data_IF_628033845976
#
_entry.id   IF_628033845976
#
_cell.length_a   1.000
_cell.length_b   1.000
_cell.length_c   1.000
_cell.angle_alpha   90.00
_cell.angle_beta   90.00
_cell.angle_gamma   90.00
#
_symmetry.space_group_name_H-M   'P 1'
#
loop_
_entity.id
_entity.type
_entity.pdbx_description
1 polymer ?
#
# COMPACT_ATOMS: atom_id res chain seq x y z
N UNK A 1 -3.75 21.24 6.42
CA UNK A 1 -4.52 22.04 6.26
C UNK A 1 -3.39 23.79 5.69
N UNK A 2 -2.66 23.93 6.44
CA UNK A 2 -1.85 24.88 6.01
C UNK A 2 -0.97 24.92 5.22
N UNK A 3 -0.39 23.18 5.14
CA UNK A 3 0.36 23.32 3.90
C UNK A 3 -0.16 23.10 2.55
N UNK A 4 -1.33 22.84 2.69
CA UNK A 4 -2.23 22.76 1.38
C UNK A 4 -2.63 24.19 1.03
N UNK A 5 -3.18 25.11 1.71
CA UNK A 5 -2.69 26.67 1.87
C UNK A 5 -2.00 26.94 0.72
N UNK A 6 -0.71 26.68 1.52
CA UNK A 6 1.05 27.25 1.14
C UNK A 6 0.64 26.55 -0.69
N UNK A 7 0.91 25.18 -0.41
CA UNK A 7 1.07 24.41 -1.63
C UNK A 7 -0.01 25.05 -2.83
N UNK A 8 -1.10 25.92 -2.79
CA UNK A 8 -2.25 26.61 -3.67
C UNK A 8 -1.64 27.52 -4.22
N UNK A 9 -1.23 28.36 -3.10
CA UNK A 9 -0.61 29.34 -3.63
C UNK A 9 0.46 29.65 -4.01
N UNK A 10 1.70 28.38 -3.49
CA UNK A 10 3.37 28.72 -4.16
C UNK A 10 2.76 27.20 -4.81
N UNK A 11 2.22 26.94 -5.99
CA UNK A 11 2.02 25.56 -6.78
C UNK A 11 3.60 24.93 -7.21
N UNK A 12 4.87 26.05 -7.30
CA UNK A 12 5.78 25.45 -8.17
C UNK A 12 7.09 25.59 -7.42
N UNK A 13 6.76 25.77 -5.54
CA UNK A 13 7.83 24.75 -4.97
C UNK A 13 7.40 23.92 -4.81
N UNK A 14 6.85 23.22 -5.71
CA UNK A 14 5.75 21.60 -5.20
C UNK A 14 6.33 20.67 -6.24
N UNK A 15 7.43 19.64 -5.55
CA UNK A 15 7.85 18.63 -5.58
C UNK A 15 7.15 17.61 -5.96
N UNK A 16 6.01 16.84 -7.16
CA UNK A 16 5.40 16.08 -6.93
C UNK A 16 5.65 14.71 -6.67
N UNK A 17 5.66 14.35 -5.82
CA UNK A 17 5.93 12.83 -5.61
C UNK A 17 4.97 11.45 -6.14
N UNK A 18 5.84 10.60 -7.12
CA UNK A 18 5.24 9.73 -7.61
C UNK A 18 4.17 8.51 -6.51
N UNK A 19 2.80 8.49 -6.99
CA UNK A 19 2.00 7.81 -5.83
C UNK A 19 2.04 6.83 -5.34
N UNK A 20 3.08 5.70 -5.81
CA UNK A 20 3.54 5.07 -5.42
C UNK A 20 4.29 4.99 -3.53
N UNK A 21 4.80 6.09 -3.59
CA UNK A 21 5.39 6.68 -2.12
C UNK A 21 4.41 6.56 -1.58
N UNK A 22 3.66 7.11 -1.28
CA UNK A 22 2.65 7.49 -0.42
C UNK A 22 0.77 7.06 -0.93
N UNK A 23 1.04 5.73 -0.87
CA UNK A 23 -0.68 5.06 -1.34
C UNK A 23 -1.65 5.05 0.56
N UNK A 24 -2.53 5.84 0.55
CA UNK A 24 -3.38 6.25 1.13
C UNK A 24 -4.33 5.29 1.35
N UNK A 25 -4.37 4.06 2.51
CA UNK A 25 -5.23 3.47 2.80
C UNK A 25 -6.79 3.75 3.55
N UNK A 26 -6.98 5.27 3.53
CA UNK A 26 -7.66 5.63 4.13
C UNK A 26 -9.34 5.96 3.69
N UNK A 27 -10.40 5.42 4.34
CA UNK A 27 -11.66 5.39 3.88
C UNK A 27 -12.37 6.02 2.44
N UNK A 28 -11.38 7.22 2.80
CA UNK A 28 -12.05 8.60 1.51
C UNK A 28 -10.91 8.62 0.66
N UNK A 29 -10.14 7.71 0.66
CA UNK A 29 -8.73 7.72 -0.88
C UNK A 29 -9.62 7.14 -1.80
N UNK A 30 -9.43 7.99 -3.13
CA UNK A 30 -9.44 7.78 -4.56
C UNK A 30 -9.13 6.79 -5.01
N UNK A 31 -9.36 5.37 -5.03
CA UNK A 31 -8.78 4.36 -5.76
C UNK A 31 -7.87 4.89 -7.02
N UNK A 32 -8.76 5.83 -8.37
CA UNK A 32 -8.53 5.49 -9.11
C UNK A 32 -7.08 6.67 -9.53
N UNK A 33 -6.63 7.51 -7.81
CA UNK A 33 -5.68 8.62 -7.82
C UNK A 33 -4.57 7.57 -8.09
N UNK A 34 -4.34 6.27 -7.63
CA UNK A 34 -2.99 5.86 -7.82
C UNK A 34 -3.56 4.47 -7.75
N UNK A 35 -3.57 3.88 -8.86
CA UNK A 35 -3.90 2.60 -9.29
C UNK A 35 -2.62 1.50 -8.75
N UNK A 36 -2.81 0.88 -8.45
CA UNK A 36 -1.57 0.18 -8.11
C UNK A 36 -2.06 -1.48 -7.98
N UNK A 37 -1.16 -2.28 -8.65
CA UNK A 37 -0.79 -3.77 -8.51
C UNK A 37 0.07 -4.13 -7.51
N UNK A 38 -0.19 -4.98 -6.66
CA UNK A 38 0.56 -5.68 -5.22
C UNK A 38 1.02 -6.87 -5.79
N UNK A 39 2.09 -6.79 -6.38
CA UNK A 39 2.72 -8.52 -6.67
C UNK A 39 3.79 -9.08 -5.64
N UNK A 40 3.56 -10.60 -5.44
CA UNK A 40 3.86 -11.41 -4.85
C UNK A 40 5.42 -11.36 -5.46
N UNK A 41 6.79 -11.39 -4.84
CA UNK A 41 8.36 -11.52 -5.29
C UNK A 41 8.05 -12.25 -5.99
N UNK A 42 7.30 -13.91 -6.31
CA UNK A 42 7.52 -14.84 -7.15
C UNK A 42 7.05 -14.48 -8.40
N UNK A 43 5.99 -13.56 -8.36
CA UNK A 43 5.80 -13.14 -9.50
C UNK A 43 5.92 -12.19 -10.05
N UNK A 44 6.63 -11.18 -9.22
CA UNK A 44 7.74 -9.93 -9.79
C UNK A 44 8.76 -11.10 -10.38
N UNK A 45 9.65 -12.29 -9.47
CA UNK A 45 10.55 -12.84 -10.21
C UNK A 45 10.29 -13.46 -12.00
N UNK A 46 9.38 -13.43 -12.29
CA UNK A 46 8.34 -14.30 -13.48
C UNK A 46 8.45 -13.32 -14.66
N UNK A 47 8.76 -11.65 -13.90
CA UNK A 47 8.27 -10.84 -15.11
C UNK A 47 9.60 -10.32 -15.16
N UNK A 48 9.49 -9.51 -16.09
CA UNK A 48 10.56 -8.41 -16.73
C UNK A 48 10.46 -7.25 -15.37
N UNK A 49 11.24 -7.43 -14.94
CA UNK A 49 11.27 -5.85 -14.03
C UNK A 49 10.67 -4.30 -14.70
N UNK A 50 11.68 -4.51 -15.44
CA UNK A 50 11.23 -3.02 -16.41
C UNK A 50 10.43 -2.75 -16.93
N UNK A 51 8.97 -3.99 -17.12
CA UNK A 51 7.47 -3.37 -17.26
C UNK A 51 6.51 -2.94 -16.19
N UNK A 52 7.22 -3.40 -15.22
CA UNK A 52 6.23 -3.32 -13.85
C UNK A 52 6.15 -1.92 -13.43
N UNK A 53 5.11 -1.14 -13.72
CA UNK A 53 4.91 0.37 -13.77
C UNK A 53 3.81 0.06 -12.36
N UNK A 54 4.01 0.91 -11.22
CA UNK A 54 2.92 0.87 -10.19
C UNK A 54 2.79 -0.27 -8.84
N UNK A 55 4.23 -0.58 -8.64
CA UNK A 55 4.09 -1.46 -7.40
C UNK A 55 4.47 -0.51 -6.37
N UNK A 56 3.85 -1.03 -5.28
CA UNK A 56 3.92 0.25 -4.15
C UNK A 56 4.86 0.02 -3.97
N UNK A 57 5.50 1.18 -3.34
CA UNK A 57 7.17 1.47 -2.13
C UNK A 57 6.35 1.30 -1.08
N UNK A 58 5.52 2.51 -0.62
CA UNK A 58 5.42 3.13 0.79
C UNK A 58 3.61 2.97 0.82
N UNK A 59 3.17 1.84 1.45
CA UNK A 59 2.02 2.27 1.91
C UNK A 59 1.92 2.74 3.32
N UNK A 60 0.91 3.61 3.36
CA UNK A 60 -0.04 4.11 4.58
C UNK A 60 -0.89 4.27 5.12
N UNK A 61 -1.26 3.64 6.32
CA UNK A 61 -2.60 3.07 6.92
C UNK A 61 -3.14 4.43 7.30
N UNK A 62 -3.51 5.62 7.09
CA UNK A 62 -4.29 6.60 7.00
C UNK A 62 -5.28 6.42 8.11
N UNK A 63 -5.72 5.26 8.36
CA UNK A 63 -6.76 4.78 8.94
C UNK A 63 -6.89 4.82 10.81
N UNK A 64 -8.10 5.32 11.22
CA UNK A 64 -7.88 5.32 12.62
C UNK A 64 -7.82 3.89 13.32
N UNK A 65 -8.34 3.18 12.73
CA UNK A 65 -8.00 1.40 12.91
C UNK A 65 -7.12 1.16 12.41
N UNK A 66 -6.27 1.07 13.38
CA UNK A 66 -4.80 0.10 12.63
C UNK A 66 -5.21 -1.83 12.77
N UNK A 67 -4.10 -2.09 12.10
CA UNK A 67 -4.47 -4.03 11.87
C UNK A 67 -4.23 -4.42 13.18
N UNK A 68 -3.50 -4.11 14.64
CA UNK A 68 -3.81 -4.83 15.67
C UNK A 68 -4.71 -3.72 16.62
N UNK A 69 -5.68 -3.06 16.36
CA UNK A 69 -6.70 -2.48 16.77
C UNK A 69 -7.87 -3.87 16.55
N UNK A 70 -7.57 -4.95 15.15
CA UNK A 70 -8.75 -5.50 14.58
C UNK A 70 -8.36 -7.14 15.47
N UNK A 71 -9.02 -7.06 16.69
CA UNK A 71 -8.85 -8.61 17.53
C UNK A 71 -9.43 -10.09 16.43
N UNK A 72 -9.83 -9.93 15.42
CA UNK A 72 -10.15 -10.98 14.72
C UNK A 72 -9.12 -11.65 14.27
N UNK A 73 -9.40 -12.74 14.40
CA UNK A 73 -8.29 -13.50 13.29
C UNK A 73 -8.69 -13.23 11.97
N UNK A 74 -8.54 -12.63 11.60
CA UNK A 74 -8.57 -12.49 10.11
C UNK A 74 -7.96 -13.03 9.16
N UNK A 75 -8.66 -14.54 8.70
CA UNK A 75 -8.40 -15.75 7.95
C UNK A 75 -7.99 -14.92 6.83
N UNK A 76 -7.34 -14.57 5.91
CA UNK A 76 -7.27 -13.67 4.98
C UNK A 76 -7.92 -14.79 3.79
N UNK A 77 -8.74 -14.12 3.08
CA UNK A 77 -10.14 -14.16 2.29
C UNK A 77 -9.34 -14.90 0.86
N UNK A 78 -8.42 -16.04 1.23
CA UNK A 78 -7.71 -16.85 0.09
C UNK A 78 -6.56 -15.35 -0.22
N UNK A 79 -5.35 -16.33 -0.47
CA UNK A 79 -4.44 -15.72 -1.15
C UNK A 79 -4.74 -15.05 -2.53
N UNK A 80 -4.63 -13.84 -2.39
CA UNK A 80 -4.92 -13.07 -3.56
C UNK A 80 -3.93 -13.10 -4.72
N UNK A 81 -3.84 -14.05 -4.93
CA UNK A 81 -2.42 -14.50 -5.80
C UNK A 81 -2.74 -14.41 -7.85
N UNK A 82 -3.77 -13.76 -7.02
CA UNK A 82 -4.42 -12.64 -8.74
C UNK A 82 -3.85 -11.70 -9.14
N UNK A 83 -2.59 -12.10 -9.99
CA UNK A 83 -2.04 -11.37 -11.58
C UNK A 83 -2.80 -10.26 -11.43
N UNK A 84 -1.62 -9.51 -11.35
CA UNK A 84 -1.67 -7.89 -12.34
C UNK A 84 -2.97 -6.81 -12.27
N UNK A 85 -4.19 -7.24 -11.44
CA UNK A 85 -4.70 -6.48 -11.01
C UNK A 85 -4.80 -5.22 -10.44
N UNK A 86 -5.37 -4.44 -10.91
CA UNK A 86 -5.28 -2.83 -10.06
C UNK A 86 -5.98 -3.49 -8.61
N UNK A 87 -5.37 -3.32 -7.95
CA UNK A 87 -6.37 -4.16 -6.20
C UNK A 87 -7.30 -2.67 -6.16
N UNK A 88 -8.46 -2.86 -5.58
CA UNK A 88 -9.60 -1.79 -4.68
C UNK A 88 -8.93 -1.49 -3.37
N UNK A 89 -9.28 -0.23 -2.78
CA UNK A 89 -8.95 -0.38 -1.68
C UNK A 89 -9.02 -1.20 -0.42
N UNK A 90 -10.16 -2.06 -0.42
CA UNK A 90 -10.41 -3.08 0.60
C UNK A 90 -9.41 -4.28 0.64
N UNK A 91 -9.28 -4.33 -0.93
CA UNK A 91 -8.08 -5.51 -1.23
C UNK A 91 -7.03 -5.13 -0.78
N UNK A 92 -6.46 -3.84 -0.87
CA UNK A 92 -5.22 -3.39 -0.85
C UNK A 92 -4.92 -3.74 0.72
N UNK A 93 -5.92 -2.95 1.85
CA UNK A 93 -6.15 -2.74 2.96
C UNK A 93 -5.96 -4.76 3.42
N UNK A 94 -6.74 -5.69 3.03
CA UNK A 94 -6.35 -7.03 2.83
C UNK A 94 -5.21 -7.31 3.03
N UNK A 95 -4.78 -6.94 1.48
CA UNK A 95 -3.54 -7.80 1.62
C UNK A 95 -2.26 -7.26 2.56
N UNK A 96 -2.58 -6.06 3.20
CA UNK A 96 -1.59 -5.11 3.81
C UNK A 96 -1.66 -6.22 4.91
N UNK A 97 -2.20 -5.76 5.64
CA UNK A 97 -3.11 -6.69 6.57
C UNK A 97 -2.00 -8.11 7.07
N UNK A 98 -2.51 -8.67 5.87
CA UNK A 98 -2.26 -10.30 5.60
C UNK A 98 -0.38 -10.03 5.83
N UNK A 99 0.24 -9.35 5.02
CA UNK A 99 2.04 -9.02 4.87
C UNK A 99 2.38 -8.64 6.27
N UNK A 100 1.52 -7.61 6.59
CA UNK A 100 1.95 -7.14 8.03
C UNK A 100 2.51 -7.82 9.66
N UNK A 101 1.18 -8.66 9.12
CA UNK A 101 0.98 -10.09 10.47
C UNK A 101 1.91 -11.04 10.29
N UNK A 102 2.60 -11.54 9.09
CA UNK A 102 3.91 -12.13 8.82
C UNK A 102 4.83 -11.53 9.53
N UNK A 103 5.32 -10.62 9.16
CA UNK A 103 6.50 -9.48 9.68
C UNK A 103 6.14 -9.30 11.07
N UNK A 104 4.58 -8.92 11.98
CA UNK A 104 4.77 -8.95 13.12
C UNK A 104 5.58 -10.46 13.96
N UNK A 105 5.29 -11.53 13.36
CA UNK A 105 5.37 -12.52 14.07
C UNK A 105 7.01 -13.27 13.76
N UNK A 106 7.59 -12.35 13.15
CA UNK A 106 8.91 -12.91 12.92
C UNK A 106 9.75 -11.58 14.07
N UNK A 107 11.04 -12.73 14.91
CA UNK A 107 11.79 -11.72 15.99
C UNK A 107 12.83 -10.80 14.97
N UNK A 108 12.59 -9.80 16.03
CA UNK A 108 13.35 -8.54 15.58
C UNK A 108 15.03 -9.02 15.22
N UNK A 109 15.32 -10.17 15.81
CA UNK A 109 16.89 -10.53 15.30
C UNK A 109 17.15 -10.73 14.09
N UNK A 110 15.91 -11.22 13.19
CA UNK A 110 16.17 -11.10 12.16
C UNK A 110 16.19 -10.06 10.84
N UNK A 111 16.91 -8.91 11.76
CA UNK A 111 16.51 -7.74 11.17
C UNK A 111 17.74 -6.74 11.71
N UNK A 112 18.86 -7.71 12.32
CA UNK A 112 20.37 -6.95 13.64
C UNK A 112 21.02 -7.68 12.42
#
# INVERSE_FOLDING_TARGET
DILNLILFRFQYILYEIPCEWNIQLSAGSDEQRCPVSWLTYAELKKRNYTTIVKQPKLIHINHHIKPDDINVKYIPTEYIDQSDIILKQYELYDKFVSVYRQYTQLNESCFQ
#
